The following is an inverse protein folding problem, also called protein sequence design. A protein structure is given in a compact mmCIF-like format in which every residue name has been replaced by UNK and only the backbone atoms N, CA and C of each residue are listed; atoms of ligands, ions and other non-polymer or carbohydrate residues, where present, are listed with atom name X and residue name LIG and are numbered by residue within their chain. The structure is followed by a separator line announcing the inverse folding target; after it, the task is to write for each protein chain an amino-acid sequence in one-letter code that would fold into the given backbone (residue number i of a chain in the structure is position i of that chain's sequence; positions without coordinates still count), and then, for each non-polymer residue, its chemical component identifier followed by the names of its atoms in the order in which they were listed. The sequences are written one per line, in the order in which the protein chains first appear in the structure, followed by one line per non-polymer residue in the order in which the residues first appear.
data_IF_416921459618
#
_entry.id   IF_416921459618
#
_cell.length_a   1.000
_cell.length_b   1.000
_cell.length_c   1.000
_cell.angle_alpha   90.00
_cell.angle_beta   90.00
_cell.angle_gamma   90.00
#
_symmetry.space_group_name_H-M   'P 1'
#
loop_
_entity.id
_entity.type
_entity.pdbx_description
1 polymer ?
#
# COMPACT_ATOMS: atom_id res chain seq x y z
N UNK A 1 -23.91 36.46 -0.89
CA UNK A 1 -22.90 35.84 -0.66
C UNK A 1 -23.41 34.43 -0.21
N UNK A 2 -23.43 32.98 -0.05
CA UNK A 2 -23.44 32.04 -0.17
C UNK A 2 -22.54 31.46 1.35
N UNK A 3 -23.19 31.58 2.41
CA UNK A 3 -22.23 31.26 3.06
C UNK A 3 -21.29 29.52 3.45
N UNK A 4 -20.15 29.69 2.70
CA UNK A 4 -19.44 28.34 2.55
C UNK A 4 -19.66 27.22 3.91
N UNK A 5 -21.24 26.29 4.09
CA UNK A 5 -21.10 25.45 4.58
C UNK A 5 -20.12 24.69 4.93
N UNK A 6 -19.11 24.84 5.71
CA UNK A 6 -17.66 23.91 5.63
C UNK A 6 -18.11 22.52 6.05
N UNK A 7 -18.48 21.64 5.19
CA UNK A 7 -18.18 20.54 4.92
C UNK A 7 -17.30 20.18 6.31
N UNK A 8 -18.25 18.91 7.42
CA UNK A 8 -17.63 18.20 8.43
C UNK A 8 -17.01 17.31 7.42
N UNK A 9 -15.85 17.14 7.49
CA UNK A 9 -15.11 15.67 6.60
C UNK A 9 -15.44 14.67 6.91
N UNK A 10 -15.93 13.74 6.19
CA UNK A 10 -16.43 12.85 6.13
C UNK A 10 -15.70 11.57 6.71
N UNK A 11 -15.90 10.75 7.76
CA UNK A 11 -15.08 9.41 8.79
C UNK A 11 -14.70 8.76 7.68
N UNK A 12 -14.96 8.91 6.28
CA UNK A 12 -14.46 7.97 5.53
C UNK A 12 -13.14 8.49 4.91
N UNK A 13 -13.09 10.23 4.64
CA UNK A 13 -11.69 10.89 4.15
C UNK A 13 -10.62 11.14 5.07
N UNK A 14 -10.89 10.99 6.70
CA UNK A 14 -9.72 10.95 7.67
C UNK A 14 -9.13 9.38 7.94
N UNK A 15 -9.67 8.58 7.13
CA UNK A 15 -9.42 7.30 6.96
C UNK A 15 -8.36 6.67 6.30
N UNK A 16 -8.55 7.62 4.98
CA UNK A 16 -7.62 7.36 3.92
C UNK A 16 -6.83 7.82 4.51
N UNK A 17 -6.36 8.87 5.26
CA UNK A 17 -4.46 9.35 6.49
C UNK A 17 -3.76 8.16 6.79
N UNK A 18 -4.44 6.83 7.06
CA UNK A 18 -4.48 5.70 7.89
C UNK A 18 -3.08 5.46 7.58
N UNK A 19 -3.36 4.79 6.21
CA UNK A 19 -2.34 4.06 5.64
C UNK A 19 -0.90 4.95 5.30
N UNK A 20 -0.96 6.23 5.58
CA UNK A 20 0.65 7.55 5.31
C UNK A 20 0.92 7.12 6.97
N UNK A 21 0.10 7.34 7.79
CA UNK A 21 0.64 7.09 9.07
C UNK A 21 1.00 5.66 9.84
N UNK A 22 0.71 4.36 8.93
CA UNK A 22 1.49 3.14 8.89
C UNK A 22 2.69 3.22 8.65
N UNK A 23 2.92 3.95 7.36
CA UNK A 23 4.02 3.89 6.41
C UNK A 23 5.14 4.57 7.66
N UNK A 24 4.66 6.32 7.91
CA UNK A 24 5.67 6.70 9.16
C UNK A 24 5.75 6.07 10.41
N UNK A 25 5.07 5.48 10.49
CA UNK A 25 5.01 4.46 11.81
C UNK A 25 6.51 3.54 11.57
N UNK A 26 6.40 2.78 10.48
CA UNK A 26 7.09 2.04 10.36
C UNK A 26 8.58 2.63 9.52
N UNK A 27 8.87 3.78 8.90
CA UNK A 27 9.98 4.38 9.08
C UNK A 27 10.46 4.46 10.47
N UNK A 28 9.60 5.19 11.58
CA UNK A 28 9.40 5.56 12.69
C UNK A 28 10.25 4.23 13.53
N UNK A 29 10.00 3.19 13.28
CA UNK A 29 10.11 2.12 13.70
C UNK A 29 11.62 1.77 13.32
N UNK A 30 12.23 1.61 12.25
CA UNK A 30 13.15 1.37 11.19
C UNK A 30 14.31 2.46 12.42
N UNK A 31 13.92 3.82 12.12
CA UNK A 31 14.75 4.99 12.73
C UNK A 31 15.10 4.34 14.32
N UNK A 32 14.49 4.20 15.35
CA UNK A 32 14.61 3.92 16.39
C UNK A 32 15.32 2.47 16.53
N UNK A 33 15.35 1.42 15.62
CA UNK A 33 16.50 0.21 15.53
C UNK A 33 17.84 0.52 15.47
N UNK A 34 18.38 1.88 14.85
CA UNK A 34 19.70 2.50 15.01
C UNK A 34 19.32 3.41 16.06
N UNK A 35 18.31 3.79 16.90
CA UNK A 35 18.62 4.23 18.64
C UNK A 35 18.46 6.42 17.96
N UNK A 36 17.79 5.92 16.87
CA UNK A 36 17.93 7.93 16.47
C UNK A 36 16.75 8.25 17.08
N UNK A 37 15.36 7.34 17.34
CA UNK A 37 14.73 8.14 17.81
C UNK A 37 13.74 7.13 18.52
N UNK A 38 12.96 7.85 19.51
CA UNK A 38 12.35 6.79 20.64
C UNK A 38 10.72 6.10 19.45
N UNK A 39 11.42 4.34 20.20
CA UNK A 39 10.24 3.71 19.34
C UNK A 39 8.52 3.53 19.94
N UNK A 40 8.96 4.61 20.97
CA UNK A 40 7.41 4.18 21.52
C UNK A 40 6.42 4.99 20.03
N UNK A 41 7.08 6.17 19.73
CA UNK A 41 6.09 6.95 19.00
C UNK A 41 6.10 6.49 17.79
N UNK A 42 6.62 5.42 17.06
CA UNK A 42 6.63 4.35 16.23
C UNK A 42 5.44 3.61 16.22
N UNK A 43 5.67 3.22 17.60
CA UNK A 43 4.34 2.05 17.90
C UNK A 43 3.21 3.00 18.38
N UNK A 44 3.11 3.84 18.85
CA UNK A 44 1.71 4.28 18.92
C UNK A 44 1.33 5.18 17.08
N UNK A 45 1.74 4.97 16.32
CA UNK A 45 1.45 5.32 15.14
C UNK A 45 1.59 4.58 14.42
N UNK A 46 1.71 3.13 14.78
CA UNK A 46 0.98 2.04 13.88
C UNK A 46 0.27 1.84 14.50
N UNK A 47 -0.58 1.55 15.57
CA UNK A 47 -1.18 1.27 16.83
C UNK A 47 -2.60 2.22 16.36
N UNK A 48 -2.69 3.35 15.79
CA UNK A 48 -3.44 4.19 15.24
C UNK A 48 -3.79 4.05 14.20
N UNK A 49 -3.07 3.53 13.38
CA UNK A 49 -3.22 3.33 11.89
C UNK A 49 -4.17 2.20 11.78
N UNK A 50 -3.52 0.93 12.20
CA UNK A 50 -4.37 -0.25 12.27
C UNK A 50 -5.65 -0.14 13.26
N UNK A 51 -5.74 0.86 14.53
CA UNK A 51 -7.27 0.70 14.72
C UNK A 51 -8.22 1.63 13.92
N UNK A 52 -7.46 2.61 13.51
CA UNK A 52 -8.97 3.52 12.04
C UNK A 52 -9.05 2.09 11.28
N UNK A 53 -7.89 1.71 10.54
CA UNK A 53 -8.17 0.55 9.64
C UNK A 53 -9.14 -0.24 10.15
N UNK A 54 -9.36 -0.86 11.32
CA UNK A 54 -10.10 -1.73 11.55
C UNK A 54 -11.50 -1.04 11.71
N UNK A 55 -11.91 0.34 12.32
CA UNK A 55 -13.15 0.86 11.99
C UNK A 55 -13.66 0.68 10.83
N UNK A 56 -12.42 0.80 9.49
CA UNK A 56 -13.30 1.01 7.83
C UNK A 56 -13.37 -0.27 7.63
N UNK A 57 -13.21 -0.93 8.28
CA UNK A 57 -13.03 -2.73 7.67
C UNK A 57 -14.37 -2.73 8.28
N UNK A 58 -14.84 -2.66 9.54
CA UNK A 58 -16.10 -2.92 10.18
C UNK A 58 -17.57 -1.91 9.55
N UNK A 59 -17.02 -0.95 9.13
CA UNK A 59 -17.87 0.21 7.92
C UNK A 59 -18.27 -0.31 6.77
N UNK A 60 -17.73 -0.90 6.46
CA UNK A 60 -17.05 -1.53 4.85
C UNK A 60 -17.82 -3.19 5.37
N UNK A 61 -17.68 -3.81 6.21
CA UNK A 61 -18.41 -4.94 6.63
C UNK A 61 -19.82 -5.11 6.41
N UNK A 62 -20.21 -3.72 7.40
CA UNK A 62 -20.95 -3.56 7.63
C UNK A 62 -22.40 -2.88 6.42
N UNK A 63 -21.35 -2.29 5.61
CA UNK A 63 -22.17 -1.37 4.42
C UNK A 63 -22.28 -2.72 3.30
N UNK A 64 -21.67 -3.68 3.18
CA UNK A 64 -21.53 -5.23 2.92
C UNK A 64 -23.26 -5.80 3.04
N UNK A 65 -23.92 -5.47 4.04
CA UNK A 65 -25.13 -6.09 3.51
C UNK A 65 -26.40 -4.93 3.38
N UNK A 66 -25.70 -4.48 2.27
CA UNK A 66 -26.70 -3.39 1.73
C UNK A 66 -26.13 -3.36 0.14
N UNK A 67 -25.37 -3.68 -0.17
CA UNK A 67 -24.71 -4.33 -1.93
C UNK A 67 -23.64 -5.24 -1.57
N UNK A 68 -23.52 -6.09 -2.90
CA UNK A 68 -22.48 -6.86 -2.84
C UNK A 68 -21.01 -6.51 -3.53
N UNK A 69 -19.98 -6.84 -2.15
CA UNK A 69 -18.81 -6.94 -2.42
C UNK A 69 -17.75 -6.54 -3.84
N UNK A 70 -18.43 -7.27 -5.07
CA UNK A 70 -18.11 -7.32 -6.34
C UNK A 70 -18.53 -6.03 -7.16
N UNK A 71 -19.19 -5.31 -6.66
CA UNK A 71 -19.91 -4.16 -7.24
C UNK A 71 -18.31 -2.80 -7.07
N UNK A 72 -18.04 -2.92 -5.72
CA UNK A 72 -17.16 -2.36 -5.05
C UNK A 72 -15.73 -2.88 -5.67
N UNK A 73 -15.36 -3.47 -6.00
CA UNK A 73 -13.69 -4.35 -6.48
C UNK A 73 -13.47 -3.59 -8.04
N UNK A 74 -14.94 -4.08 -9.57
CA UNK A 74 -15.18 -4.00 -10.48
C UNK A 74 -15.17 -2.09 -10.71
N UNK A 75 -14.91 -1.28 -9.81
CA UNK A 75 -15.18 0.49 -9.84
C UNK A 75 -14.01 0.40 -9.91
N UNK A 76 -13.86 1.40 -11.40
CA UNK A 76 -11.93 1.80 -11.73
C UNK A 76 -11.32 2.49 -10.88
N UNK A 77 -12.38 3.35 -10.21
CA UNK A 77 -12.11 4.41 -9.27
C UNK A 77 -11.62 4.18 -8.26
N UNK A 78 -12.48 3.15 -7.00
CA UNK A 78 -12.13 2.65 -5.44
C UNK A 78 -11.55 0.87 -5.84
N UNK A 79 -11.89 0.40 -6.37
CA UNK A 79 -11.60 -1.15 -6.57
C UNK A 79 -10.07 -1.04 -6.52
N UNK A 80 -9.64 -0.35 -7.33
CA UNK A 80 -7.48 -0.44 -6.71
C UNK A 80 -6.78 -0.34 -5.19
N UNK A 81 -7.84 0.22 -4.70
CA UNK A 81 -8.02 0.67 -3.44
C UNK A 81 -8.34 -0.68 -2.53
N UNK A 82 -8.86 -1.38 -2.87
CA UNK A 82 -9.75 -2.80 -2.26
C UNK A 82 -8.11 -3.41 -1.44
N UNK A 83 -6.71 -3.68 -2.42
CA UNK A 83 -6.04 -4.49 -1.83
C UNK A 83 -5.75 -3.99 -0.12
N UNK A 84 -5.76 -2.62 -0.15
CA UNK A 84 -5.58 -1.85 1.38
C UNK A 84 -5.97 -2.61 2.49
N UNK A 85 -6.87 -3.25 2.40
CA UNK A 85 -7.61 -4.48 3.54
C UNK A 85 -7.08 -5.22 4.06
N UNK A 86 -5.79 -6.03 2.53
CA UNK A 86 -5.15 -7.12 2.74
C UNK A 86 -3.78 -6.75 3.37
N UNK A 87 -2.70 -5.96 3.13
CA UNK A 87 -1.51 -5.12 2.88
C UNK A 87 -1.83 -4.74 4.42
N UNK A 88 -2.45 -3.85 4.87
CA UNK A 88 -2.07 -3.12 6.14
C UNK A 88 -2.29 -4.14 7.18
N UNK A 89 -3.08 -5.12 7.76
CA UNK A 89 -3.11 -6.31 8.80
C UNK A 89 -2.14 -7.40 8.56
N UNK A 90 -1.47 -7.59 7.22
CA UNK A 90 0.01 -8.54 6.93
C UNK A 90 0.84 -7.90 7.37
N UNK A 91 1.28 -6.53 7.08
CA UNK A 91 2.48 -5.84 8.23
C UNK A 91 2.35 -5.43 9.42
N UNK A 92 1.11 -5.13 10.15
CA UNK A 92 0.44 -5.24 11.30
C UNK A 92 0.94 -6.47 11.80
N UNK A 93 1.15 -7.72 11.29
CA UNK A 93 1.06 -9.18 11.98
C UNK A 93 2.88 -8.84 11.90
N UNK A 94 3.17 -8.88 10.66
CA UNK A 94 5.06 -8.82 10.46
C UNK A 94 5.53 -8.27 11.64
N UNK A 95 5.09 -6.62 11.77
CA UNK A 95 6.08 -5.91 12.49
C UNK A 95 5.57 -6.36 14.66
N UNK A 96 4.06 -6.26 14.95
CA UNK A 96 3.74 -5.91 16.19
C UNK A 96 3.45 -7.34 16.38
N UNK A 97 2.58 -8.40 16.08
CA UNK A 97 2.71 -9.47 16.57
C UNK A 97 3.44 -10.56 16.70
N UNK A 98 4.46 -11.06 14.83
CA UNK A 98 5.67 -11.91 15.08
C UNK A 98 6.35 -11.16 16.28
N UNK A 99 6.65 -10.48 16.66
CA UNK A 99 7.62 -10.25 18.38
C UNK A 99 7.36 -11.25 19.70
N UNK A 100 6.25 -11.62 19.38
CA UNK A 100 5.82 -11.71 20.73
C UNK A 100 5.21 -13.51 20.26
N UNK A 101 4.77 -13.77 19.15
CA UNK A 101 4.40 -15.31 18.16
C UNK A 101 4.79 -15.44 16.79
N UNK A 102 6.12 -15.80 16.87
CA UNK A 102 6.78 -16.27 15.54
C UNK A 102 5.60 -16.93 14.96
N UNK A 103 5.23 -18.04 14.94
CA UNK A 103 4.31 -18.91 14.27
C UNK A 103 3.11 -17.59 13.79
N UNK A 104 2.30 -16.86 14.61
CA UNK A 104 1.08 -16.85 14.40
C UNK A 104 1.41 -15.23 13.23
N UNK A 105 2.91 -14.71 13.52
CA UNK A 105 3.16 -13.18 12.68
C UNK A 105 3.49 -13.91 11.47
N UNK A 106 4.47 -15.51 10.80
CA UNK A 106 4.38 -15.34 9.79
C UNK A 106 3.31 -16.28 8.89
N UNK A 107 2.08 -16.91 10.00
CA UNK A 107 1.54 -17.53 9.56
C UNK A 107 0.27 -16.51 8.68
N UNK A 108 0.19 -15.56 9.36
CA UNK A 108 -1.16 -13.99 8.88
C UNK A 108 -0.02 -13.21 8.11
N UNK A 109 1.09 -13.57 8.29
CA UNK A 109 2.04 -12.95 6.43
C UNK A 109 1.86 -13.45 5.60
N UNK A 110 2.02 -14.63 5.30
CA UNK A 110 2.28 -16.05 4.44
C UNK A 110 0.66 -15.52 4.11
N UNK A 111 -0.58 -15.96 4.69
CA UNK A 111 -2.15 -15.99 4.49
C UNK A 111 -2.15 -14.38 3.85
N UNK A 112 -1.74 -13.54 4.40
CA UNK A 112 -1.65 -12.09 3.53
C UNK A 112 -0.84 -12.01 2.07
N UNK A 113 0.25 -12.44 1.88
CA UNK A 113 0.93 -12.46 1.13
C UNK A 113 0.32 -13.26 -0.36
N UNK A 114 -0.33 -14.32 0.09
CA UNK A 114 -1.03 -15.31 -0.78
C UNK A 114 -2.69 -14.65 -0.94
N UNK A 115 -3.07 -14.03 0.17
CA UNK A 115 -4.34 -12.93 -0.80
C UNK A 115 -4.02 -12.14 -1.46
N UNK A 116 -3.32 -10.93 -1.16
CA UNK A 116 -2.80 -10.11 -2.19
C UNK A 116 -2.56 -10.61 -3.45
N UNK A 117 -1.79 -11.82 -3.63
CA UNK A 117 -1.28 -12.02 -5.08
C UNK A 117 -2.30 -12.23 -5.53
N UNK A 118 -3.63 -12.67 -5.25
CA UNK A 118 -4.56 -13.42 -6.23
C UNK A 118 -5.47 -12.16 -6.20
N UNK A 119 -5.29 -11.37 -5.46
CA UNK A 119 -6.39 -10.13 -5.70
C UNK A 119 -5.50 -9.62 -6.84
N UNK A 120 -4.34 -9.04 -6.77
CA UNK A 120 -3.36 -8.77 -7.77
C UNK A 120 -3.68 -9.14 -8.88
N UNK A 121 -3.60 -10.71 -9.13
CA UNK A 121 -3.45 -11.11 -10.16
C UNK A 121 -5.14 -11.01 -11.16
N UNK A 122 -6.33 -11.04 -10.04
CA UNK A 122 -7.59 -10.76 -10.32
C UNK A 122 -7.75 -9.16 -10.95
N UNK A 123 -7.02 -8.55 -10.60
CA UNK A 123 -7.00 -7.14 -11.28
C UNK A 123 -6.75 -6.83 -12.50
N UNK A 124 -5.24 -7.65 -12.73
CA UNK A 124 -4.66 -7.83 -13.99
C UNK A 124 -5.39 -8.25 -15.14
N UNK A 125 -6.01 -9.15 -14.39
CA UNK A 125 -6.92 -10.25 -15.71
C UNK A 125 -8.09 -9.60 -16.02
N UNK A 126 -8.77 -8.73 -15.10
CA UNK A 126 -9.73 -7.96 -15.29
C UNK A 126 -9.10 -6.62 -16.51
N UNK A 127 -8.16 -6.78 -16.34
CA UNK A 127 -8.27 -5.22 -17.50
C UNK A 127 -7.34 -5.83 -18.57
N UNK A 128 -7.02 -7.04 -18.28
CA UNK A 128 -6.66 -8.07 -20.08
C UNK A 128 -7.95 -8.63 -20.44
N UNK A 129 -8.99 -8.75 -19.66
CA UNK A 129 -9.97 -9.14 -20.44
C UNK A 129 -11.17 -8.08 -20.64
N UNK A 130 -11.69 -7.47 -19.88
CA UNK A 130 -12.15 -6.51 -19.80
C UNK A 130 -11.91 -5.15 -20.23
N UNK A 131 -12.74 -4.17 -21.15
CA UNK A 131 -12.05 -2.85 -21.62
C UNK A 131 -11.90 -1.96 -20.28
N UNK A 132 -11.03 -1.68 -20.22
CA UNK A 132 -10.46 -0.64 -19.41
C UNK A 132 -10.60 0.79 -20.01
N UNK A 133 -11.24 1.95 -19.19
CA UNK A 133 -11.41 3.33 -19.77
C UNK A 133 -9.66 3.89 -19.13
N UNK A 134 -9.46 3.94 -20.29
CA UNK A 134 -7.87 4.26 -20.34
C UNK A 134 -7.54 6.06 -19.68
N UNK A 135 -8.84 6.94 -19.93
CA UNK A 135 -9.02 7.55 -19.47
C UNK A 135 -9.33 8.05 -17.96
N UNK A 136 -9.28 7.16 -17.53
CA UNK A 136 -9.50 6.66 -15.92
C UNK A 136 -9.00 6.65 -15.22
N UNK A 137 -7.61 5.72 -16.15
CA UNK A 137 -5.95 5.19 -15.30
C UNK A 137 -5.38 6.49 -14.62
N UNK A 138 -5.13 5.76 -13.45
CA UNK A 138 -4.38 7.09 -12.07
C UNK A 138 -3.74 6.03 -11.27
N UNK A 139 -2.34 6.85 -10.33
CA UNK A 139 -2.11 6.21 -9.57
C UNK A 139 -2.32 4.92 -8.56
N UNK A 140 -3.45 5.09 -8.16
CA UNK A 140 -4.02 4.25 -7.23
C UNK A 140 -4.12 3.01 -8.02
N UNK A 141 -4.15 2.77 -9.41
CA UNK A 141 -3.24 1.05 -9.86
C UNK A 141 -2.06 0.74 -9.42
N UNK A 142 -1.13 1.51 -8.89
CA UNK A 142 -0.21 0.79 -8.08
C UNK A 142 -0.26 0.20 -7.14
N UNK A 143 -1.78 0.40 -6.59
CA UNK A 143 -1.81 -0.78 -5.38
C UNK A 143 -1.82 -2.17 -5.11
N UNK A 144 -3.05 -2.79 -5.98
CA UNK A 144 -2.95 -4.00 -5.83
C UNK A 144 -1.58 -4.99 -6.27
N UNK A 145 -0.42 -4.09 -7.00
CA UNK A 145 0.38 -5.13 -7.29
C UNK A 145 1.45 -4.22 -6.64
N UNK A 146 1.88 -3.53 -6.94
CA UNK A 146 3.17 -2.53 -7.01
C UNK A 146 3.16 -2.20 -5.39
N UNK A 147 2.67 -1.46 -4.85
CA UNK A 147 2.37 -1.53 -3.06
C UNK A 147 2.20 -2.75 -2.39
N UNK A 148 1.56 -3.50 -2.82
CA UNK A 148 1.13 -5.03 -2.80
C UNK A 148 2.38 -5.92 -2.78
N UNK A 149 3.29 -5.66 -3.91
CA UNK A 149 4.59 -5.62 -3.55
C UNK A 149 5.64 -6.12 -2.81
N UNK A 150 5.70 -4.52 -2.66
CA UNK A 150 6.71 -3.90 -1.67
C UNK A 150 6.42 -3.83 0.01
N UNK A 151 4.62 -3.86 0.22
CA UNK A 151 4.52 -3.80 1.36
C UNK A 151 4.80 -5.51 2.10
N UNK A 152 4.55 -6.37 1.07
CA UNK A 152 4.81 -7.53 1.13
C UNK A 152 6.45 -8.08 1.54
N UNK A 153 7.62 -7.20 0.36
CA UNK A 153 8.21 -7.82 0.87
C UNK A 153 9.08 -7.25 2.28
N UNK A 154 8.40 -6.26 2.59
CA UNK A 154 8.53 -5.98 4.02
C UNK A 154 8.20 -6.11 4.90
N UNK A 155 7.07 -7.19 5.24
CA UNK A 155 6.26 -8.07 5.68
C UNK A 155 7.14 -9.58 5.99
N UNK A 156 7.32 -9.81 4.82
CA UNK A 156 8.42 -11.09 4.89
C UNK A 156 10.00 -10.84 5.31
N UNK A 157 10.47 -9.66 5.17
CA UNK A 157 11.82 -9.32 6.07
C UNK A 157 11.62 -9.32 7.16
N UNK A 158 10.13 -8.59 7.69
CA UNK A 158 10.13 -8.68 9.08
C UNK A 158 10.28 -9.85 9.99
N UNK A 159 9.06 -11.03 9.34
CA UNK A 159 9.48 -12.08 9.60
C UNK A 159 10.85 -13.10 9.61
N UNK A 160 11.35 -12.79 9.37
CA UNK A 160 13.30 -13.53 8.59
C UNK A 160 12.48 -14.11 7.40
N UNK A 161 11.88 -14.20 6.45
CA UNK A 161 11.74 -15.12 5.11
C UNK A 161 12.30 -14.47 4.17
N UNK A 162 13.69 -14.11 4.30
CA UNK A 162 14.29 -13.34 2.97
C UNK A 162 14.18 -14.09 1.66
N UNK A 163 14.42 -14.72 1.26
CA UNK A 163 13.87 -15.92 0.21
C UNK A 163 12.85 -15.32 -0.58
N UNK A 164 11.80 -14.91 0.21
CA UNK A 164 10.48 -14.68 -0.09
C UNK A 164 10.50 -13.30 -0.53
N UNK A 165 11.10 -12.39 0.54
CA UNK A 165 11.57 -11.05 1.00
C UNK A 165 11.59 -11.03 -1.08
N UNK A 166 12.84 -11.37 -1.74
CA UNK A 166 13.85 -11.03 -3.05
C UNK A 166 12.93 -11.40 -4.06
N UNK A 167 11.62 -12.50 -4.07
CA UNK A 167 10.74 -12.85 -4.96
C UNK A 167 9.77 -11.65 -4.92
N UNK A 168 9.53 -10.98 -3.87
CA UNK A 168 7.95 -9.92 -3.96
C UNK A 168 8.98 -9.11 -3.91
N UNK A 169 10.08 -8.48 -3.61
CA UNK A 169 10.84 -7.36 -4.50
C UNK A 169 10.76 -7.32 -5.97
N UNK A 170 10.78 -8.51 -6.67
CA UNK A 170 11.05 -9.09 -7.89
C UNK A 170 9.40 -8.46 -8.25
N UNK A 171 8.73 -8.88 -7.79
CA UNK A 171 6.60 -8.78 -8.16
C UNK A 171 6.82 -7.27 -7.97
N UNK A 172 7.13 -6.45 -6.92
CA UNK A 172 6.83 -4.96 -6.85
C UNK A 172 7.33 -4.25 -8.31
N UNK A 173 8.91 -4.51 -8.12
CA UNK A 173 9.65 -3.72 -9.07
C UNK A 173 9.13 -3.99 -10.56
N UNK A 174 8.99 -5.13 -10.74
CA UNK A 174 8.40 -5.78 -12.38
C UNK A 174 7.18 -4.70 -12.56
N UNK A 175 6.46 -5.08 -11.63
CA UNK A 175 4.68 -4.54 -11.52
C UNK A 175 5.06 -3.27 -11.57
N UNK A 176 5.75 -2.09 -11.27
CA UNK A 176 6.21 -1.37 -11.27
C UNK A 176 6.60 -0.30 -12.25
N UNK A 177 7.86 -1.16 -13.07
CA UNK A 177 8.02 -0.76 -13.93
C UNK A 177 6.94 -0.91 -15.10
N UNK A 178 6.04 -2.00 -15.48
CA UNK A 178 5.31 -2.35 -16.60
C UNK A 178 3.55 -1.30 -16.37
N UNK A 179 3.35 -1.19 -14.82
CA UNK A 179 2.36 -0.85 -14.94
C UNK A 179 2.11 0.98 -14.60
N UNK A 180 4.02 1.39 -13.94
CA UNK A 180 4.09 2.59 -13.90
C UNK A 180 4.51 3.21 -14.97
N UNK A 181 4.98 2.43 -16.39
CA UNK A 181 4.67 2.86 -17.32
C UNK A 181 3.28 3.18 -18.33
N UNK A 182 2.28 2.24 -18.02
CA UNK A 182 1.19 2.50 -18.39
C UNK A 182 0.31 3.72 -17.52
N UNK A 183 0.78 4.07 -16.47
CA UNK A 183 -0.04 5.42 -15.75
C UNK A 183 0.76 6.52 -16.03
N UNK A 184 2.28 6.52 -16.31
CA UNK A 184 3.00 7.63 -16.55
C UNK A 184 2.48 8.20 -17.88
N UNK A 185 2.93 7.08 -19.21
CA UNK A 185 2.22 7.21 -20.82
C UNK A 185 0.26 8.04 -20.53
N UNK A 186 -0.59 7.47 -19.83
CA UNK A 186 -1.65 8.17 -19.44
C UNK A 186 -1.84 9.76 -19.11
N UNK A 187 -0.08 9.96 -17.78
CA UNK A 187 -0.64 11.21 -17.36
C UNK A 187 -0.17 12.36 -18.42
N UNK A 188 1.22 11.95 -19.63
CA UNK A 188 1.64 12.38 -19.77
C UNK A 188 0.87 12.55 -21.18
N UNK A 189 0.75 11.60 -21.62
CA UNK A 189 -0.38 12.10 -23.27
C UNK A 189 -1.64 11.86 -23.19
N UNK A 190 -2.30 11.32 -22.11
CA UNK A 190 -3.72 11.59 -21.94
C UNK A 190 -4.78 13.07 -21.67
N UNK A 191 -5.86 12.97 -21.23
CA UNK A 191 -6.10 14.38 -21.13
C UNK A 191 -6.00 14.09 -19.11
N UNK A 192 -6.09 16.00 -18.83
CA UNK A 192 -5.45 15.59 -17.70
C UNK A 192 -6.71 15.12 -16.73
N UNK A 193 -6.19 14.75 -15.42
CA UNK A 193 -7.35 13.77 -14.19
C UNK A 193 -8.67 14.91 -13.81
N UNK A 194 -9.92 14.06 -14.13
CA UNK A 194 -10.54 14.99 -13.38
C UNK A 194 -10.72 15.48 -12.27
N UNK A 195 -10.86 16.81 -11.77
CA UNK A 195 -10.79 17.69 -10.22
C UNK A 195 -10.32 16.63 -9.10
N UNK A 196 -11.49 15.47 -9.40
CA UNK A 196 -11.86 14.48 -7.47
C UNK A 196 -10.69 13.95 -7.75
N UNK A 197 -9.54 13.43 -8.89
CA UNK A 197 -8.96 12.56 -8.59
C UNK A 197 -7.35 13.29 -8.45
N UNK A 198 -7.25 14.82 -9.05
CA UNK A 198 -5.63 15.11 -8.89
C UNK A 198 -5.40 14.78 -7.35
N UNK A 199 -6.01 14.88 -6.24
CA UNK A 199 -4.77 14.23 -5.34
C UNK A 199 -4.18 12.75 -4.78
N UNK A 200 -4.68 12.25 -6.34
CA UNK A 200 -4.25 10.34 -5.82
C UNK A 200 -3.00 10.68 -7.03
N UNK A 201 -2.65 11.95 -7.17
CA UNK A 201 -0.95 11.69 -8.41
C UNK A 201 -0.08 11.68 -7.35
N UNK A 202 -0.29 12.21 -5.96
CA UNK A 202 0.83 12.34 -4.75
C UNK A 202 1.25 11.06 -4.49
N UNK A 203 0.29 9.57 -5.15
CA UNK A 203 0.81 8.26 -4.81
C UNK A 203 1.88 8.29 -5.76
N UNK A 204 2.21 8.71 -7.34
CA UNK A 204 3.46 8.43 -7.73
C UNK A 204 5.12 8.94 -7.41
N UNK A 205 4.65 9.10 -6.30
CA UNK A 205 6.00 9.38 -5.13
C UNK A 205 6.12 8.42 -4.10
N UNK A 206 4.52 7.45 -4.00
CA UNK A 206 4.92 5.95 -3.21
C UNK A 206 6.26 5.11 -3.91
N UNK A 207 6.04 4.52 -4.85
CA UNK A 207 6.82 3.19 -5.43
C UNK A 207 8.10 3.71 -4.99
N UNK A 208 9.19 4.45 -5.44
CA UNK A 208 10.23 4.78 -5.06
C UNK A 208 10.34 4.20 -3.61
N UNK A 209 9.94 5.26 -2.49
CA UNK A 209 9.73 5.69 -0.79
C UNK A 209 9.84 4.15 -0.89
N UNK A 210 8.42 3.31 -0.82
CA UNK A 210 8.36 1.84 -0.15
C UNK A 210 9.23 0.91 -0.98
N UNK A 211 9.51 0.94 -2.16
CA UNK A 211 10.57 0.04 -2.52
C UNK A 211 11.78 0.44 -1.59
N UNK A 212 12.42 1.24 -1.52
CA UNK A 212 13.73 1.54 -0.96
C UNK A 212 13.52 1.26 0.40
N UNK A 213 12.11 1.72 1.13
CA UNK A 213 11.78 1.33 2.93
C UNK A 213 12.07 -0.19 2.78
N UNK A 214 11.81 -0.82 2.06
CA UNK A 214 11.44 -2.40 2.09
C UNK A 214 12.42 -3.03 1.66
N UNK A 215 13.05 -2.37 0.94
CA UNK A 215 14.70 -3.21 0.53
C UNK A 215 15.38 -2.74 1.69
N UNK A 216 15.69 -1.36 1.80
CA UNK A 216 16.47 -1.34 3.27
C UNK A 216 16.21 -2.37 4.52
N UNK A 217 14.86 -2.30 5.17
CA UNK A 217 14.34 -3.60 6.15
C UNK A 217 15.24 -4.54 5.97
N UNK A 218 15.36 -5.05 4.84
CA UNK A 218 15.99 -6.43 4.28
C UNK A 218 17.55 -6.26 4.59
N UNK A 219 18.24 -5.26 3.66
CA UNK A 219 19.87 -5.40 3.36
C UNK A 219 20.17 -4.47 4.46
N UNK A 220 19.71 -3.78 5.85
CA UNK A 220 19.86 -2.61 6.76
C UNK A 220 21.23 -1.94 6.24
N UNK A 221 22.73 -2.13 6.75
CA UNK A 221 23.37 -1.13 6.77
C UNK A 221 24.25 -1.14 5.01
N UNK A 222 23.29 -2.28 4.51
CA UNK A 222 24.65 -2.37 3.26
C UNK A 222 23.53 -1.40 1.84
N UNK A 223 24.22 -0.22 1.61
CA UNK A 223 23.55 0.71 0.80
C UNK A 223 24.52 0.16 -0.82
N UNK A 224 23.80 -0.51 -1.33
CA UNK A 224 24.11 -1.00 -2.82
C UNK A 224 23.75 -0.58 -3.94
N UNK A 225 23.95 -0.93 -4.98
CA UNK A 225 23.75 0.20 -6.26
C UNK A 225 22.08 0.12 -6.42
N UNK A 226 21.42 -0.94 -5.49
CA UNK A 226 20.08 -1.21 -6.01
C UNK A 226 19.32 -0.38 -5.35
N UNK A 227 19.59 -0.33 -4.09
CA UNK A 227 18.83 0.70 -3.66
C UNK A 227 19.15 2.41 -3.94
N UNK A 228 20.70 2.81 -3.63
CA UNK A 228 20.73 3.93 -4.26
C UNK A 228 19.79 4.68 -5.48
N UNK A 229 19.58 3.84 -6.79
CA UNK A 229 19.07 3.74 -7.43
C UNK A 229 17.56 4.16 -7.58
N UNK A 230 17.09 3.41 -6.44
CA UNK A 230 15.12 3.44 -5.76
C UNK A 230 15.19 4.75 -5.36
N UNK A 231 16.36 5.28 -4.39
CA UNK A 231 16.89 6.51 -3.32
C UNK A 231 16.64 7.59 -4.66
N UNK A 232 17.77 7.55 -5.94
CA UNK A 232 17.80 8.55 -6.77
C UNK A 232 16.44 8.77 -7.55
N UNK A 233 15.37 7.70 -7.99
CA UNK A 233 14.32 7.96 -8.98
C UNK A 233 13.51 8.73 -7.98
N UNK A 234 13.49 8.40 -6.24
CA UNK A 234 12.74 9.30 -5.19
C UNK A 234 12.63 10.62 -5.34
N UNK A 235 13.72 10.95 -5.41
CA UNK A 235 13.93 12.74 -5.26
C UNK A 235 13.63 13.56 -6.08
#
# INVERSE_FOLDING_TARGET
MPRDAQATPDPAQLVRHTFGLLGLGECWLAAGAFGLVPVGVGRGLVAVSVAAWAVVLVLHVRGMRAQPLGRDLADPIAGPFAPLALIVPMLAAADALYPYSHSGGEAITDVGVVAKVVLAGWFIGEWIYLPLDFDKVQPGYFLPSVAGGFVALAAAGLTGQLELADVLFGLGLVSWIVVGSIVLGRLVVGPALPTPLIPRLAIEVAPAAVATFARFVIVGHRIEIGLRLLVGYGV
#
